data_IF_740343018394
#
_entry.id   IF_740343018394
#
_cell.length_a   1.000
_cell.length_b   1.000
_cell.length_c   1.000
_cell.angle_alpha   90.00
_cell.angle_beta   90.00
_cell.angle_gamma   90.00
#
_symmetry.space_group_name_H-M   'P 1'
#
loop_
_entity.id
_entity.type
_entity.pdbx_description
1 polymer ?
#
# COMPACT_ATOMS: atom_id res chain seq x y z
N UNK A 1 9.89 1.65 -3.98
CA UNK A 1 10.99 1.77 -4.66
C UNK A 1 11.67 2.49 -4.11
N UNK A 2 11.57 3.20 -3.13
CA UNK A 2 13.14 4.05 -2.03
C UNK A 2 13.16 3.14 -1.15
N UNK A 3 12.20 2.04 -0.53
CA UNK A 3 12.22 1.32 0.63
C UNK A 3 13.09 -0.03 -0.02
N UNK A 4 12.65 -0.52 -1.33
CA UNK A 4 13.22 -1.87 -2.20
C UNK A 4 14.44 -1.81 -2.38
N UNK A 5 15.05 -0.57 -2.77
CA UNK A 5 16.40 -0.14 -3.22
C UNK A 5 17.06 0.06 -1.47
N UNK A 6 16.31 0.54 -0.48
CA UNK A 6 17.34 0.61 0.71
C UNK A 6 17.40 -0.86 1.06
N UNK A 7 16.72 -1.57 1.22
CA UNK A 7 16.57 -3.26 1.60
C UNK A 7 17.83 -4.03 0.53
N UNK A 8 17.80 -3.56 -0.63
CA UNK A 8 18.82 -4.30 -1.75
C UNK A 8 20.02 -3.86 -1.39
N UNK A 9 20.53 -2.76 -0.97
CA UNK A 9 21.76 -2.35 -0.45
C UNK A 9 22.06 -2.04 1.30
N UNK A 10 21.19 -2.99 1.93
CA UNK A 10 21.44 -2.84 3.09
C UNK A 10 22.55 -3.50 3.66
N UNK A 11 23.27 -4.45 3.19
CA UNK A 11 23.98 -5.07 3.83
C UNK A 11 25.35 -4.61 3.22
N UNK A 12 25.40 -3.68 2.49
CA UNK A 12 26.67 -3.10 2.39
C UNK A 12 26.81 -1.53 2.46
N UNK A 13 25.81 -1.13 3.48
CA UNK A 13 25.60 0.04 3.70
C UNK A 13 25.76 -0.31 6.10
N UNK A 14 25.63 -1.30 6.01
CA UNK A 14 26.51 -1.60 7.53
C UNK A 14 27.71 -1.46 7.75
N UNK A 15 28.20 -0.72 9.23
CA UNK A 15 29.66 -0.21 9.37
C UNK A 15 30.16 -1.43 8.78
N UNK A 16 31.54 -1.21 8.39
CA UNK A 16 32.82 -1.87 8.05
C UNK A 16 33.22 -2.55 9.50
N UNK A 17 33.68 -4.09 9.71
CA UNK A 17 34.05 -4.70 10.62
C UNK A 17 33.01 -5.07 11.32
N UNK A 18 31.50 -4.79 11.33
CA UNK A 18 30.44 -5.50 11.92
C UNK A 18 30.38 -7.28 11.77
N UNK A 19 30.41 -7.97 13.13
CA UNK A 19 30.33 -9.00 13.32
C UNK A 19 29.34 -9.88 12.20
N UNK A 20 29.50 -10.99 11.26
CA UNK A 20 28.10 -11.85 11.07
C UNK A 20 27.35 -11.10 10.18
N UNK A 21 28.11 -10.00 9.34
CA UNK A 21 27.88 -9.34 8.00
C UNK A 21 28.66 -9.04 7.11
N UNK A 22 28.44 -9.88 6.29
CA UNK A 22 29.43 -10.39 4.59
C UNK A 22 28.93 -8.90 4.05
N UNK A 23 30.20 -8.96 3.40
CA UNK A 23 30.48 -7.60 2.57
C UNK A 23 30.04 -6.30 3.16
N UNK A 24 29.86 -5.96 4.84
CA UNK A 24 30.12 -4.80 4.99
C UNK A 24 30.81 -3.45 5.02
N UNK A 25 30.59 -2.48 4.26
CA UNK A 25 32.12 -1.61 4.32
C UNK A 25 31.12 0.04 4.12
N UNK A 26 30.19 0.00 4.78
CA UNK A 26 29.23 1.26 5.27
C UNK A 26 30.51 2.04 6.51
N UNK A 27 29.29 2.66 7.44
CA UNK A 27 30.13 3.95 8.37
C UNK A 27 28.66 3.81 9.22
N UNK A 28 28.83 4.30 10.50
CA UNK A 28 27.71 4.92 11.11
C UNK A 28 26.71 5.40 10.61
N UNK A 29 27.08 6.48 9.65
CA UNK A 29 26.13 7.52 9.16
C UNK A 29 25.24 7.05 8.23
N UNK A 30 26.18 5.85 7.29
CA UNK A 30 25.41 4.80 6.24
C UNK A 30 24.34 4.01 6.74
N UNK A 31 24.29 3.43 8.12
CA UNK A 31 23.72 2.41 8.53
C UNK A 31 22.32 4.08 8.96
N UNK A 32 22.52 4.67 9.79
CA UNK A 32 21.64 5.83 10.28
C UNK A 32 20.47 6.27 8.64
N UNK A 33 21.32 6.11 7.54
CA UNK A 33 20.36 6.80 6.31
C UNK A 33 19.20 5.24 6.07
N UNK A 34 19.76 4.11 5.73
CA UNK A 34 19.68 3.29 5.83
C UNK A 34 18.61 3.01 6.84
N UNK A 35 18.63 2.78 8.24
CA UNK A 35 17.70 2.02 9.61
C UNK A 35 16.24 3.63 8.95
N UNK A 36 17.06 4.46 9.20
CA UNK A 36 15.78 5.86 8.53
C UNK A 36 15.25 5.30 7.15
N UNK A 37 15.31 4.99 6.17
CA UNK A 37 14.84 4.59 5.21
C UNK A 37 13.39 3.58 5.06
N UNK A 38 14.14 2.40 5.79
CA UNK A 38 13.92 0.93 6.58
C UNK A 38 12.44 1.83 7.16
N UNK A 39 12.70 2.59 7.99
CA UNK A 39 11.40 2.84 9.20
C UNK A 39 10.48 3.52 8.24
N UNK A 40 10.87 4.52 7.85
CA UNK A 40 10.00 5.08 6.72
C UNK A 40 9.16 4.20 5.85
N UNK A 41 9.52 3.25 6.14
CA UNK A 41 9.26 1.98 4.87
C UNK A 41 7.80 1.49 5.99
N UNK A 42 7.51 1.91 7.06
CA UNK A 42 6.56 1.31 7.82
C UNK A 42 5.02 2.46 7.47
N UNK A 43 5.25 3.41 6.66
CA UNK A 43 4.31 4.13 5.78
C UNK A 43 3.42 2.73 4.81
N UNK A 44 3.88 2.41 4.68
CA UNK A 44 3.04 1.24 3.82
C UNK A 44 1.92 0.14 4.27
N UNK A 45 2.70 -0.31 5.42
CA UNK A 45 1.71 -0.55 6.75
C UNK A 45 0.40 0.15 7.07
N UNK A 46 0.93 1.05 7.31
CA UNK A 46 -0.28 2.66 7.35
C UNK A 46 -1.12 3.16 6.03
N UNK A 47 -0.76 2.58 5.34
CA UNK A 47 -1.22 2.79 4.12
C UNK A 47 -2.52 1.98 3.85
N UNK A 48 -1.65 0.66 3.79
CA UNK A 48 -2.96 -0.41 4.01
C UNK A 48 -3.98 -0.17 4.58
N UNK A 49 -3.47 0.11 5.95
CA UNK A 49 -4.50 0.11 6.91
C UNK A 49 -5.61 1.39 6.66
N UNK A 50 -5.02 2.21 6.29
CA UNK A 50 -6.35 3.52 5.37
C UNK A 50 -6.81 3.38 4.18
N UNK A 51 -5.64 2.27 3.34
CA UNK A 51 -7.08 1.79 2.25
C UNK A 51 -7.81 0.80 2.72
N UNK A 52 -7.67 0.04 3.77
CA UNK A 52 -8.99 -1.14 4.36
C UNK A 52 -9.92 -0.11 5.09
N UNK A 53 -9.87 0.86 5.40
CA UNK A 53 -10.82 1.74 6.48
C UNK A 53 -11.19 2.55 4.97
N UNK A 54 -10.64 3.23 3.66
CA UNK A 54 -11.33 3.73 2.99
C UNK A 54 -12.32 2.59 2.43
N UNK A 55 -11.97 1.26 2.05
CA UNK A 55 -12.91 -0.07 1.65
C UNK A 55 -14.16 0.37 2.24
N UNK A 56 -13.89 0.11 4.16
CA UNK A 56 -15.00 -0.27 4.90
C UNK A 56 -16.17 1.38 4.24
N UNK A 57 -15.00 2.37 4.46
CA UNK A 57 -16.48 3.72 4.80
C UNK A 57 -17.24 3.51 2.83
N UNK A 58 -16.78 3.52 2.23
CA UNK A 58 -17.19 2.96 0.55
C UNK A 58 -18.13 2.16 0.77
N UNK A 59 -18.02 0.98 1.12
CA UNK A 59 -18.87 -0.19 1.13
C UNK A 59 -20.08 -0.46 2.27
N UNK A 60 -19.63 -0.29 3.28
CA UNK A 60 -20.53 -0.40 4.71
C UNK A 60 -21.20 1.04 4.77
N UNK A 61 -20.31 1.88 5.02
CA UNK A 61 -20.78 3.09 5.28
C UNK A 61 -21.75 4.36 4.01
N UNK A 62 -20.76 3.77 2.85
CA UNK A 62 -21.35 4.45 1.69
C UNK A 62 -21.45 6.16 1.77
N UNK A 63 -19.98 6.29 1.98
CA UNK A 63 -19.81 7.50 2.35
C UNK A 63 -19.33 7.67 0.68
N UNK A 64 -19.87 8.93 0.03
CA UNK A 64 -19.05 9.60 -1.21
C UNK A 64 -17.85 10.05 -1.13
N UNK A 65 -17.34 9.39 -2.66
CA UNK A 65 -15.68 9.75 -2.79
C UNK A 65 -15.53 10.88 -2.33
N UNK A 66 -15.85 11.99 -2.64
CA UNK A 66 -15.80 13.33 -2.56
C UNK A 66 -16.21 14.11 -1.18
N UNK A 67 -16.87 13.52 -0.29
CA UNK A 67 -16.58 13.51 0.99
C UNK A 67 -15.26 13.11 1.88
N UNK A 68 -14.98 11.87 1.41
CA UNK A 68 -13.68 11.29 1.51
C UNK A 68 -12.24 11.83 1.55
N UNK A 69 -12.28 12.28 -0.05
CA UNK A 69 -11.49 13.17 -0.44
C UNK A 69 -11.45 14.41 0.21
N UNK A 70 -12.07 14.91 0.33
CA UNK A 70 -11.88 16.09 1.10
C UNK A 70 -11.56 16.59 2.87
N UNK A 71 -12.49 15.32 3.63
CA UNK A 71 -12.63 14.91 5.21
C UNK A 71 -11.53 14.44 5.89
N UNK A 72 -11.51 13.09 4.86
CA UNK A 72 -10.89 11.58 5.57
C UNK A 72 -9.36 11.66 5.21
N UNK A 73 -9.30 11.52 3.40
CA UNK A 73 -8.21 11.51 3.00
C UNK A 73 -6.97 12.34 3.41
N UNK A 74 -6.61 13.15 3.73
CA UNK A 74 -5.92 14.43 4.52
C UNK A 74 -5.12 13.87 5.63
N UNK A 75 -6.08 13.61 6.68
CA UNK A 75 -5.61 13.28 8.09
C UNK A 75 -4.56 11.58 7.17
N UNK A 76 -5.44 10.47 6.70
CA UNK A 76 -4.72 9.36 6.23
C UNK A 76 -3.23 9.62 5.96
N UNK A 77 -3.35 10.58 5.08
CA UNK A 77 -1.96 10.85 4.71
C UNK A 77 -1.21 11.28 6.11
N UNK A 78 -1.37 12.40 6.78
CA UNK A 78 -0.66 13.14 7.32
C UNK A 78 -0.55 11.85 8.92
N UNK A 79 -0.86 11.29 9.06
CA UNK A 79 -0.78 9.66 10.11
C UNK A 79 0.26 8.76 9.11
N UNK A 80 -0.17 8.33 8.27
CA UNK A 80 0.97 7.37 7.55
C UNK A 80 2.25 7.45 7.27
N UNK A 81 2.45 9.35 6.78
CA UNK A 81 3.72 9.68 6.53
C UNK A 81 4.53 10.35 7.79
N UNK A 82 4.01 11.40 8.61
CA UNK A 82 4.44 12.38 9.66
C UNK A 82 4.55 10.90 10.94
N UNK A 83 3.99 10.07 11.25
CA UNK A 83 4.27 8.96 12.36
C UNK A 83 5.60 8.59 11.70
N UNK A 84 5.83 7.87 10.88
CA UNK A 84 7.00 7.10 10.59
C UNK A 84 8.54 7.65 10.37
N UNK A 85 7.75 8.47 9.93
CA UNK A 85 9.27 9.86 9.41
C UNK A 85 10.15 10.27 11.01
N UNK A 86 8.92 10.90 12.34
CA UNK A 86 9.14 11.55 12.78
C UNK A 86 9.85 10.03 13.67
N UNK A 87 9.59 9.10 13.70
CA UNK A 87 10.36 8.03 14.52
C UNK A 87 11.78 7.68 14.44
N UNK A 88 11.41 7.52 13.29
CA UNK A 88 12.96 7.39 12.46
C UNK A 88 14.05 8.80 12.57
N UNK A 89 13.55 9.96 12.25
CA UNK A 89 14.51 10.91 12.86
C UNK A 89 14.34 10.76 13.92
N UNK A 90 13.72 10.90 15.12
CA UNK A 90 14.42 10.61 16.57
C UNK A 90 15.29 9.39 16.65
N UNK A 91 14.90 8.39 15.94
CA UNK A 91 16.03 7.22 16.44
C UNK A 91 17.34 7.58 15.61
N UNK A 92 17.14 8.36 14.72
CA UNK A 92 19.07 8.84 13.70
C UNK A 92 19.19 9.70 14.49
N UNK A 93 18.63 10.94 15.22
CA UNK A 93 19.35 11.51 16.30
C UNK A 93 20.03 11.55 17.54
N UNK A 94 18.72 10.39 18.24
CA UNK A 94 18.90 9.79 19.03
C UNK A 94 20.72 8.47 18.68
N UNK A 95 20.91 8.54 18.15
CA UNK A 95 21.69 7.45 17.52
C UNK A 95 21.44 5.95 17.93
N UNK A 96 19.99 5.73 17.33
CA UNK A 96 19.53 4.49 18.23
C UNK A 96 20.05 3.45 16.17
N UNK A 97 19.59 4.28 15.08
CA UNK A 97 19.92 3.01 14.43
C UNK A 97 21.36 2.43 13.93
N UNK A 98 21.33 1.03 14.01
CA UNK A 98 22.53 0.36 14.29
C UNK A 98 22.13 -1.14 13.34
N UNK A 99 23.58 -1.88 13.43
CA UNK A 99 23.39 -3.55 13.21
C UNK A 99 22.29 -4.33 13.31
N UNK A 100 21.77 -4.88 13.19
CA UNK A 100 20.45 -5.79 13.76
C UNK A 100 20.86 -7.00 14.20
N UNK A 101 21.19 -7.40 14.83
CA UNK A 101 21.18 -8.87 15.30
C UNK A 101 20.43 -10.43 14.34
N UNK A 102 19.03 -9.83 14.56
CA UNK A 102 18.20 -10.40 14.00
C UNK A 102 17.80 -11.11 12.34
N UNK A 103 18.04 -9.42 11.99
CA UNK A 103 18.09 -9.35 10.53
C UNK A 103 19.34 -9.13 9.58
N UNK A 104 20.34 -9.68 9.96
CA UNK A 104 21.88 -9.81 9.92
C UNK A 104 21.94 -8.47 8.38
N UNK A 105 22.76 -7.34 8.65
CA UNK A 105 22.85 -7.03 7.39
C UNK A 105 21.98 -5.89 7.05
N UNK A 106 20.53 -5.23 8.04
CA UNK A 106 20.17 -4.70 8.15
C UNK A 106 20.13 -3.30 9.67
N UNK A 107 20.14 -2.01 9.49
CA UNK A 107 20.43 -1.05 10.46
C UNK A 107 18.81 -0.77 10.84
N UNK A 108 18.71 -0.63 12.08
CA UNK A 108 17.49 -0.55 12.80
C UNK A 108 17.89 0.01 14.21
N UNK A 109 16.95 0.11 15.13
CA UNK A 109 16.87 0.30 16.37
C UNK A 109 17.33 -1.11 17.01
N UNK A 110 18.86 -0.67 17.22
CA UNK A 110 19.10 -1.60 18.11
C UNK A 110 20.58 -0.84 18.92
N UNK A 111 21.55 -1.85 20.11
CA UNK A 111 22.62 -1.47 20.11
C UNK A 111 23.59 -1.33 19.35
N UNK A 112 24.69 -1.09 19.35
CA UNK A 112 26.11 -0.79 19.24
C UNK A 112 27.26 -0.39 20.02
N UNK A 113 28.12 -1.35 20.29
CA UNK A 113 28.57 -2.21 19.35
C UNK A 113 27.41 -3.62 19.20
N UNK A 114 27.25 -4.83 18.08
CA UNK A 114 26.90 -5.66 18.36
C UNK A 114 26.92 -6.86 19.48
N UNK A 115 26.36 -6.99 20.45
CA UNK A 115 26.39 -8.03 21.46
C UNK A 115 26.72 -7.38 22.62
N UNK A 116 26.90 -5.85 23.17
CA UNK A 116 27.15 -5.26 24.03
C UNK A 116 26.19 -5.52 24.93
N UNK A 117 25.03 -5.82 24.78
CA UNK A 117 24.13 -5.70 26.52
C UNK A 117 24.57 -7.13 26.75
N UNK A 118 24.93 -8.47 26.45
CA UNK A 118 24.92 -9.51 26.18
C UNK A 118 26.28 -10.40 26.95
N UNK A 119 27.28 -9.15 26.30
CA UNK A 119 28.79 -9.71 26.67
C UNK A 119 29.68 -8.78 27.78
N UNK A 120 29.93 -9.24 28.91
CA UNK A 120 31.10 -8.65 29.63
C UNK A 120 31.81 -7.98 28.86
N UNK A 121 32.74 -6.85 29.30
CA UNK A 121 33.62 -5.75 29.20
C UNK A 121 33.58 -4.83 27.57
N UNK A 122 32.54 -5.32 27.08
CA UNK A 122 32.38 -4.44 26.42
C UNK A 122 31.07 -3.11 26.28
N UNK A 123 31.64 -1.93 26.33
CA UNK A 123 30.39 -1.40 26.87
C UNK A 123 29.78 -0.64 25.43
N UNK A 124 28.28 -0.63 25.53
CA UNK A 124 27.39 -0.25 24.75
C UNK A 124 27.63 1.72 24.60
N UNK A 125 28.02 1.68 23.16
CA UNK A 125 28.51 3.58 22.96
C UNK A 125 26.89 3.96 22.11
N UNK A 126 26.16 2.97 21.16
CA UNK A 126 24.88 4.02 20.52
C UNK A 126 23.62 2.64 21.09
N UNK A 127 22.46 3.42 20.55
CA UNK A 127 21.05 2.90 21.58
C UNK A 127 20.52 2.64 22.38
N UNK A 128 20.80 3.55 23.17
CA UNK A 128 20.46 3.61 24.92
C UNK A 128 18.62 4.07 24.52
N UNK A 129 18.32 2.74 25.13
CA UNK A 129 16.84 3.28 25.71
C UNK A 129 15.88 2.81 24.14
N UNK A 130 16.28 2.33 23.15
CA UNK A 130 15.52 2.06 21.93
C UNK A 130 14.69 1.19 21.94
N UNK A 131 14.36 0.65 22.93
CA UNK A 131 13.24 -0.54 22.97
C UNK A 131 12.09 0.17 23.14
N UNK A 132 11.72 1.20 23.88
CA UNK A 132 10.75 1.65 24.53
C UNK A 132 10.24 2.07 22.75
N UNK A 133 11.07 3.21 21.95
CA UNK A 133 10.80 3.19 20.76
C UNK A 133 10.02 2.45 19.77
N UNK A 134 11.09 1.64 19.51
CA UNK A 134 10.94 0.40 18.74
C UNK A 134 9.53 -0.80 19.45
N UNK A 135 8.99 -0.56 20.48
CA UNK A 135 7.84 -1.13 21.31
C UNK A 135 7.07 -0.40 20.63
N UNK A 136 6.49 0.94 20.79
CA UNK A 136 5.41 1.70 20.37
C UNK A 136 5.82 2.23 19.09
N UNK A 137 6.57 2.17 18.04
CA UNK A 137 6.83 2.20 17.15
C UNK A 137 6.36 1.36 15.81
N UNK A 138 6.66 0.07 16.41
CA UNK A 138 7.15 -0.93 15.36
C UNK A 138 5.94 -1.41 16.12
N UNK A 139 5.72 -2.46 17.10
CA UNK A 139 5.48 -3.33 17.29
C UNK A 139 3.95 -3.31 17.50
N UNK A 140 3.81 -1.97 18.60
CA UNK A 140 2.25 -2.12 18.70
C UNK A 140 1.55 -1.56 17.51
N UNK A 141 2.45 -0.73 16.05
CA UNK A 141 2.16 -0.02 15.66
C UNK A 141 1.58 -1.40 14.69
N UNK A 142 2.33 -2.03 14.14
CA UNK A 142 1.73 -3.40 13.18
C UNK A 142 0.95 -4.12 13.57
N UNK A 143 0.57 -4.07 15.46
CA UNK A 143 -0.35 -5.17 15.99
C UNK A 143 -1.81 -4.18 15.45
N UNK A 144 -1.83 -3.11 16.06
CA UNK A 144 -3.06 -1.91 15.11
C UNK A 144 -3.33 -2.05 13.87
N UNK A 145 -2.13 -2.15 12.92
CA UNK A 145 -2.82 -2.22 12.00
C UNK A 145 -3.13 -3.68 11.28
N UNK A 146 -3.04 -4.69 11.69
CA UNK A 146 -3.02 -6.01 11.84
C UNK A 146 -4.63 -6.21 12.00
N UNK A 147 -4.49 -5.31 13.45
CA UNK A 147 -6.34 -5.16 14.45
C UNK A 147 -7.36 -4.62 13.44
N UNK A 148 -6.86 -3.85 13.09
CA UNK A 148 -7.60 -2.50 12.26
C UNK A 148 -8.03 -3.28 10.82
N UNK A 149 -6.82 -4.13 9.81
CA UNK A 149 -6.98 -4.48 8.69
C UNK A 149 -8.24 -5.89 8.85
N UNK A 150 -8.02 -6.45 9.93
CA UNK A 150 -8.60 -7.73 9.63
C UNK A 150 -10.12 -7.20 10.20
N UNK A 151 -10.57 -6.50 10.85
CA UNK A 151 -11.44 -6.06 11.29
C UNK A 151 -12.07 -5.32 10.18
N UNK A 152 -11.42 -4.22 9.77
CA UNK A 152 -12.26 -3.99 8.07
C UNK A 152 -12.66 -5.01 7.08
N UNK A 153 -11.59 -6.18 7.28
CA UNK A 153 -11.92 -6.67 6.16
C UNK A 153 -13.14 -7.62 6.60
N UNK A 154 -13.35 -8.13 8.03
CA UNK A 154 -14.71 -9.02 8.48
C UNK A 154 -16.14 -8.21 8.69
N UNK A 155 -15.60 -7.03 8.65
CA UNK A 155 -16.71 -5.81 7.96
C UNK A 155 -17.53 -6.00 7.10
N UNK A 156 -16.21 -5.86 6.18
CA UNK A 156 -16.79 -6.18 4.53
C UNK A 156 -17.22 -6.88 3.93
N UNK A 157 -16.48 -8.13 4.50
CA UNK A 157 -17.27 -9.50 4.21
C UNK A 157 -18.68 -10.33 4.17
N UNK A 158 -18.39 -9.58 5.88
CA UNK A 158 -20.27 -9.71 6.35
C UNK A 158 -21.38 -8.91 5.44
N UNK A 159 -20.75 -7.58 5.34
CA UNK A 159 -21.35 -6.63 4.29
C UNK A 159 -21.61 -7.38 2.94
N UNK A 160 -21.16 -7.68 2.36
CA UNK A 160 -21.02 -8.56 1.18
C UNK A 160 -21.92 -9.28 0.69
N UNK A 161 -21.85 -10.36 2.02
CA UNK A 161 -22.70 -11.79 2.20
C UNK A 161 -23.92 -11.03 2.62
N UNK A 162 -24.24 -10.70 3.48
CA UNK A 162 -25.06 -10.16 3.63
C UNK A 162 -26.02 -9.13 2.66
N UNK A 163 -25.43 -8.66 1.72
CA UNK A 163 -26.60 -7.77 0.31
C UNK A 163 -26.52 -9.46 -0.22
N UNK A 164 -25.86 -9.87 -0.57
CA UNK A 164 -25.31 -11.17 -1.68
C UNK A 164 -27.17 -12.09 -1.20
N UNK A 165 -27.25 -11.99 -0.01
CA UNK A 165 -28.89 -12.74 0.80
C UNK A 165 -29.84 -12.11 0.31
N UNK A 166 -29.56 -10.78 0.08
CA UNK A 166 -30.90 -9.57 -0.32
C UNK A 166 -31.19 -9.87 -1.59
N UNK A 167 -29.76 -9.65 -1.92
CA UNK A 167 -29.58 -9.49 -3.69
C UNK A 167 -30.79 -10.86 -4.52
N UNK A 168 -30.17 -12.05 -4.22
CA UNK A 168 -31.17 -13.10 -4.75
C UNK A 168 -32.44 -13.33 -4.52
N UNK A 169 -33.14 -12.51 -3.98
CA UNK A 169 -34.37 -12.01 -3.71
C UNK A 169 -35.06 -11.30 -4.68
N UNK A 170 -34.70 -10.71 -5.16
CA UNK A 170 -35.05 -9.51 -6.09
C UNK A 170 -33.86 -9.09 -7.71
N UNK A 171 -34.24 -9.61 -8.36
CA UNK A 171 -33.88 -9.62 -9.45
C UNK A 171 -33.64 -8.18 -10.66
N UNK A 172 -33.18 -7.64 -10.64
CA UNK A 172 -32.82 -6.60 -11.24
C UNK A 172 -32.13 -6.10 -11.98
N UNK A 173 -31.69 -5.39 -13.40
CA UNK A 173 -31.01 -5.52 -14.11
C UNK A 173 -30.14 -4.49 -13.22
N UNK A 174 -30.10 -3.56 -12.54
CA UNK A 174 -29.83 -2.31 -11.57
C UNK A 174 -29.04 -2.98 -10.79
N UNK A 175 -29.81 -3.52 -9.82
CA UNK A 175 -29.50 -4.21 -8.55
C UNK A 175 -28.12 -5.50 -9.22
N UNK A 176 -28.30 -5.67 -10.25
CA UNK A 176 -26.97 -6.77 -10.64
C UNK A 176 -25.90 -6.00 -11.27
N UNK A 177 -25.93 -5.10 -11.47
CA UNK A 177 -25.09 -3.83 -12.01
C UNK A 177 -24.18 -3.24 -10.26
N UNK A 178 -25.14 -3.27 -9.84
CA UNK A 178 -24.43 -2.57 -8.57
C UNK A 178 -23.54 -3.59 -7.65
N UNK A 179 -24.22 -4.90 -7.49
CA UNK A 179 -24.02 -6.08 -7.03
C UNK A 179 -22.60 -6.06 -7.39
N UNK A 180 -22.21 -6.53 -8.80
CA UNK A 180 -20.97 -7.05 -9.60
C UNK A 180 -19.54 -5.55 -9.20
N UNK A 181 -20.38 -4.50 -8.92
CA UNK A 181 -19.05 -3.50 -8.62
C UNK A 181 -18.65 -3.86 -7.13
N UNK A 182 -19.64 -3.73 -6.47
CA UNK A 182 -19.16 -4.27 -4.78
C UNK A 182 -18.63 -5.73 -4.74
N UNK A 183 -19.03 -6.51 -5.42
CA UNK A 183 -18.14 -7.65 -5.40
C UNK A 183 -16.98 -7.72 -6.06
N UNK A 184 -16.47 -7.12 -6.89
CA UNK A 184 -15.14 -6.89 -7.26
C UNK A 184 -14.58 -5.84 -6.82
N UNK A 185 -14.81 -4.77 -5.88
CA UNK A 185 -14.42 -4.09 -5.33
C UNK A 185 -13.86 -5.01 -3.92
N UNK A 186 -14.53 -6.04 -3.62
CA UNK A 186 -14.36 -6.56 -1.91
C UNK A 186 -13.08 -7.23 -2.46
N UNK A 187 -12.82 -8.39 -3.99
CA UNK A 187 -12.06 -9.08 -3.72
C UNK A 187 -10.78 -8.45 -4.38
N UNK A 188 -10.93 -7.40 -4.93
CA UNK A 188 -9.47 -6.21 -4.51
C UNK A 188 -8.81 -5.87 -3.30
N UNK A 189 -10.01 -5.61 -2.51
CA UNK A 189 -9.32 -5.35 -1.17
C UNK A 189 -8.96 -6.86 -0.09
N UNK A 190 -9.44 -7.87 -0.55
CA UNK A 190 -9.31 -9.13 -0.05
C UNK A 190 -8.05 -9.78 -0.61
N UNK A 191 -7.83 -9.22 -1.82
CA UNK A 191 -6.28 -9.09 -3.00
C UNK A 191 -4.79 -8.75 -1.68
N UNK A 192 -5.60 -7.06 -1.41
CA UNK A 192 -4.49 -6.00 -0.68
C UNK A 192 -4.32 -6.76 0.54
N UNK A 193 -5.03 -7.27 1.32
CA UNK A 193 -5.25 -7.59 2.47
C UNK A 193 -4.41 -9.33 2.96
N UNK A 194 -4.78 -9.67 1.96
CA UNK A 194 -3.70 -11.08 1.49
C UNK A 194 -2.01 -10.60 1.20
N UNK A 195 -2.15 -9.47 0.30
CA UNK A 195 -0.43 -9.42 0.29
C UNK A 195 0.03 -8.69 1.21
N UNK A 196 -0.65 -7.46 2.20
CA UNK A 196 -0.30 -7.45 3.70
C UNK A 196 -0.06 -8.44 4.50
N UNK A 197 -1.02 -9.11 4.65
CA UNK A 197 -0.45 -10.06 5.85
C UNK A 197 0.76 -11.30 4.93
N UNK A 198 0.69 -11.60 3.80
CA UNK A 198 2.37 -12.22 3.50
C UNK A 198 3.29 -11.54 3.18
N UNK A 199 3.57 -10.56 3.73
CA UNK A 199 4.51 -9.27 3.67
C UNK A 199 5.10 -8.82 5.18
N UNK A 200 3.77 -8.49 5.72
CA UNK A 200 4.43 -7.95 7.14
C UNK A 200 4.03 -9.03 8.38
N UNK A 201 3.10 -10.34 8.07
CA UNK A 201 3.20 -11.72 9.38
C UNK A 201 4.44 -12.29 9.55
N UNK A 202 5.47 -12.34 8.89
CA UNK A 202 6.66 -12.87 9.09
C UNK A 202 7.78 -11.86 9.61
N UNK A 203 7.57 -10.58 9.43
CA UNK A 203 8.13 -9.36 9.77
C UNK A 203 7.85 -8.95 11.38
N UNK A 204 5.87 -9.08 11.87
CA UNK A 204 5.74 -9.08 12.88
C UNK A 204 5.95 -10.58 13.55
N UNK A 205 6.02 -11.47 13.47
CA UNK A 205 6.48 -12.62 14.57
C UNK A 205 7.88 -12.44 14.52
N UNK A 206 8.86 -12.10 13.84
CA UNK A 206 10.41 -11.84 14.43
C UNK A 206 10.30 -11.07 15.60
N UNK A 207 9.65 -9.58 14.99
CA UNK A 207 9.16 -8.43 15.89
C UNK A 207 8.59 -9.18 17.58
N UNK A 208 8.11 -9.71 17.42
CA UNK A 208 7.49 -10.20 18.86
C UNK A 208 8.38 -11.42 19.17
N UNK A 209 9.01 -12.31 18.53
CA UNK A 209 10.22 -12.70 19.26
C UNK A 209 10.99 -12.44 19.55
N UNK A 210 11.64 -11.23 19.05
CA UNK A 210 12.85 -9.96 19.71
C UNK A 210 11.97 -9.49 20.96
N UNK A 211 11.15 -9.73 21.07
CA UNK A 211 10.49 -9.23 22.94
C UNK A 211 11.51 -10.36 23.86
N UNK A 212 11.20 -11.93 23.35
CA UNK A 212 11.72 -12.76 23.69
C UNK A 212 13.30 -12.79 23.66
N UNK A 213 13.97 -11.80 23.89
CA UNK A 213 15.49 -11.85 23.80
C UNK A 213 16.57 -13.01 23.88
N UNK A 214 16.27 -14.09 25.26
CA UNK A 214 17.19 -14.55 25.53
C UNK A 214 17.73 -15.85 24.43
N UNK A 215 15.90 -15.96 24.15
CA UNK A 215 15.58 -17.41 23.26
C UNK A 215 15.79 -17.27 21.97
N UNK A 216 15.90 -15.79 21.53
CA UNK A 216 16.92 -15.76 20.21
C UNK A 216 18.05 -15.88 20.02
N UNK A 217 18.73 -15.48 20.26
CA UNK A 217 20.19 -15.85 20.68
C UNK A 217 20.64 -17.47 20.56
N UNK A 218 20.11 -18.06 21.52
CA UNK A 218 20.39 -19.32 21.72
C UNK A 218 19.98 -20.45 20.86
N UNK A 219 18.60 -20.10 19.60
CA UNK A 219 18.12 -20.67 18.91
C UNK A 219 18.29 -20.29 17.30
N UNK A 220 19.34 -19.55 17.25
CA UNK A 220 19.35 -18.85 15.63
C UNK A 220 18.96 -19.64 14.46
N UNK A 221 19.33 -20.62 14.25
CA UNK A 221 18.97 -21.64 13.69
C UNK A 221 17.36 -21.76 13.29
N UNK A 222 16.67 -21.32 14.12
CA UNK A 222 15.13 -21.65 13.96
C UNK A 222 14.58 -20.21 13.43
N UNK A 223 15.31 -19.19 13.73
CA UNK A 223 14.93 -17.88 13.07
C UNK A 223 15.22 -17.46 11.61
N UNK A 224 16.44 -18.59 11.63
CA UNK A 224 16.99 -18.26 9.89
C UNK A 224 16.26 -18.46 9.19
N UNK A 225 15.52 -19.15 8.72
CA UNK A 225 14.26 -19.16 7.93
C UNK A 225 13.42 -18.20 7.98
N UNK A 226 12.71 -17.76 9.02
CA UNK A 226 12.18 -16.97 9.03
C UNK A 226 12.51 -15.33 8.58
N UNK A 227 13.92 -15.12 8.93
CA UNK A 227 15.06 -13.87 8.55
C UNK A 227 14.77 -13.88 6.95
N UNK A 228 14.68 -15.06 6.20
CA UNK A 228 15.20 -15.23 5.07
C UNK A 228 13.72 -15.07 4.37
N UNK A 229 12.46 -15.60 4.87
CA UNK A 229 11.40 -15.12 4.40
C UNK A 229 11.49 -13.76 4.76
N UNK A 230 11.39 -12.75 5.37
CA UNK A 230 11.00 -11.19 5.55
C UNK A 230 12.13 -10.66 4.29
N UNK A 231 13.11 -11.10 4.44
CA UNK A 231 14.42 -10.62 3.29
C UNK A 231 13.88 -10.90 1.88
N UNK A 232 12.94 -11.97 1.90
CA UNK A 232 12.33 -11.80 0.42
C UNK A 232 11.16 -11.16 -0.01
N UNK A 233 10.36 -11.67 1.19
CA UNK A 233 8.65 -11.16 1.12
C UNK A 233 8.70 -9.57 1.44
N UNK A 234 9.13 -8.92 2.33
CA UNK A 234 9.47 -7.21 2.44
C UNK A 234 9.20 -6.37 1.13
N UNK A 235 10.70 -6.67 0.39
CA UNK A 235 10.78 -5.79 -0.73
C UNK A 235 9.79 -6.12 -1.74
N UNK A 236 8.96 -7.16 -1.94
CA UNK A 236 8.25 -7.60 -3.14
C UNK A 236 7.01 -6.92 -1.91
N UNK A 237 6.72 -6.71 -1.57
CA UNK A 237 5.17 -6.08 -1.41
C UNK A 237 4.88 -4.48 -2.53
N UNK A 238 5.57 -3.88 -2.91
CA UNK A 238 5.17 -2.87 -4.46
C UNK A 238 4.74 -3.85 -5.33
N UNK A 239 5.54 -4.84 -5.21
CA UNK A 239 5.05 -5.99 -7.14
C UNK A 239 3.58 -6.25 -6.32
N UNK A 240 3.42 -7.02 -5.34
CA UNK A 240 2.14 -7.46 -5.10
C UNK A 240 1.20 -6.29 -5.12
N UNK A 241 1.42 -5.28 -4.44
CA UNK A 241 0.35 -3.82 -5.09
C UNK A 241 0.39 -3.72 -6.38
N UNK A 242 1.21 -3.46 -6.93
CA UNK A 242 1.05 -3.28 -8.32
C UNK A 242 0.15 -4.46 -9.13
N UNK A 243 0.06 -5.92 -9.12
CA UNK A 243 -0.61 -6.78 -9.33
C UNK A 243 -2.04 -6.44 -9.59
N UNK A 244 -2.22 -6.43 -7.57
CA UNK A 244 -3.80 -6.11 -7.25
C UNK A 244 -4.23 -4.73 -7.92
N UNK A 245 -3.12 -3.74 -8.22
CA UNK A 245 -4.01 -2.59 -9.16
C UNK A 245 -4.16 -2.86 -10.30
N UNK A 246 -3.37 -3.50 -11.07
CA UNK A 246 -3.64 -4.18 -12.31
C UNK A 246 -5.01 -4.72 -12.75
N UNK A 247 -5.04 -5.73 -12.04
CA UNK A 247 -6.05 -6.71 -11.95
C UNK A 247 -7.88 -6.13 -12.50
N UNK A 248 -8.06 -5.04 -12.32
CA UNK A 248 -9.89 -4.66 -12.73
C UNK A 248 -9.27 -4.45 -14.27
N UNK A 249 -8.14 -3.92 -14.81
CA UNK A 249 -7.91 -3.30 -16.20
C UNK A 249 -7.64 -4.62 -16.95
N UNK A 250 -6.49 -5.58 -16.56
CA UNK A 250 -6.30 -6.58 -17.07
C UNK A 250 -7.81 -7.29 -17.38
N UNK A 251 -8.47 -7.70 -16.68
CA UNK A 251 -9.75 -8.52 -16.87
C UNK A 251 -10.80 -7.79 -17.57
N UNK A 252 -10.80 -6.08 -17.45
CA UNK A 252 -11.62 -5.56 -17.87
C UNK A 252 -11.04 -5.39 -19.98
N UNK A 253 -9.60 -5.41 -20.24
CA UNK A 253 -8.98 -5.80 -22.24
C UNK A 253 -9.25 -7.04 -21.77
N UNK A 254 -9.09 -7.64 -21.39
CA UNK A 254 -9.04 -9.47 -21.94
C UNK A 254 -10.34 -9.67 -22.11
N UNK A 255 -11.47 -9.24 -21.19
CA UNK A 255 -12.85 -9.67 -22.00
C UNK A 255 -13.10 -8.28 -23.17
N UNK A 256 -12.89 -7.70 -23.80
CA UNK A 256 -12.69 -6.46 -24.66
C UNK A 256 -11.90 -7.14 -25.95
N UNK A 257 -11.11 -7.93 -25.64
CA UNK A 257 -10.08 -8.79 -26.81
C UNK A 257 -9.73 -9.87 -26.21
N UNK A 258 -10.94 -11.47 -26.79
CA UNK A 258 -10.40 -12.66 -26.18
C UNK A 258 -9.16 -12.87 -27.26
N UNK A 259 -9.28 -12.35 -28.34
CA UNK A 259 -8.24 -13.28 -28.83
C UNK A 259 -6.48 -12.89 -28.72
N UNK A 260 -6.60 -11.63 -27.61
CA UNK A 260 -5.53 -11.63 -27.32
C UNK A 260 -4.49 -12.43 -26.59
N UNK A 261 -3.60 -12.84 -26.39
CA UNK A 261 -2.44 -13.37 -25.65
C UNK A 261 -2.56 -12.53 -24.13
N UNK A 262 -2.24 -13.40 -23.24
CA UNK A 262 -1.93 -12.82 -21.66
C UNK A 262 -0.64 -11.55 -21.53
N UNK A 263 0.35 -11.82 -22.44
CA UNK A 263 1.63 -10.62 -22.15
C UNK A 263 0.96 -9.68 -23.09
N UNK A 264 0.13 -9.88 -24.28
CA UNK A 264 -0.42 -8.13 -25.04
C UNK A 264 -1.80 -7.56 -24.42
N UNK A 265 -1.73 -8.58 -23.36
CA UNK A 265 -3.16 -7.83 -22.56
C UNK A 265 -2.50 -6.82 -21.40
N UNK A 266 -1.24 -7.99 -20.32
CA UNK A 266 -0.54 -7.05 -19.52
C UNK A 266 0.02 -5.80 -20.27
N UNK A 267 0.66 -6.12 -21.09
CA UNK A 267 1.81 -4.73 -22.03
C UNK A 267 1.12 -3.36 -22.37
N UNK A 268 -0.29 -3.98 -22.71
CA UNK A 268 -1.10 -2.86 -23.18
C UNK A 268 -1.75 -2.39 -21.97
N UNK A 269 -1.68 -3.24 -21.03
CA UNK A 269 -2.38 -2.10 -19.53
C UNK A 269 -1.61 -1.38 -18.98
N UNK A 270 -0.32 -1.28 -19.01
CA UNK A 270 1.07 -0.77 -18.85
C UNK A 270 1.15 0.29 -19.93
N UNK A 271 1.44 0.24 -20.90
CA UNK A 271 1.57 1.19 -22.14
C UNK A 271 0.12 2.38 -22.47
N UNK A 272 -1.13 1.78 -22.08
CA UNK A 272 -1.98 2.75 -21.61
C UNK A 272 -1.84 3.90 -20.60
N UNK A 273 -1.46 4.02 -19.50
CA UNK A 273 -1.01 4.09 -18.56
C UNK A 273 0.16 5.45 -18.73
N UNK A 274 0.86 5.42 -19.74
CA UNK A 274 2.11 6.00 -20.24
C UNK A 274 1.59 7.29 -21.36
N UNK A 275 0.48 6.24 -22.44
CA UNK A 275 -0.16 7.55 -23.05
C UNK A 275 -0.80 8.30 -22.68
N UNK A 276 -1.94 7.61 -21.85
CA UNK A 276 -2.93 8.77 -20.83
C UNK A 276 -2.26 10.35 -20.36
N UNK A 277 -1.10 9.62 -19.85
CA UNK A 277 -0.25 10.76 -18.81
C UNK A 277 0.58 11.88 -19.94
N UNK A 278 0.78 11.62 -20.93
CA UNK A 278 1.33 12.45 -21.99
C UNK A 278 0.30 13.18 -22.51
N UNK A 279 -1.33 12.69 -23.07
CA UNK A 279 -2.19 13.88 -23.03
C UNK A 279 -2.67 14.32 -22.17
N UNK A 280 -2.51 14.21 -20.85
CA UNK A 280 -2.85 14.94 -19.59
C UNK A 280 -1.87 15.96 -19.78
N UNK A 281 -0.88 15.61 -19.87
CA UNK A 281 0.27 16.61 -19.98
C UNK A 281 0.15 17.98 -20.86
N UNK A 282 -0.16 17.06 -22.41
CA UNK A 282 0.20 18.14 -22.96
C UNK A 282 -1.60 19.27 -23.25
N UNK A 283 -2.64 18.25 -22.69
CA UNK A 283 -3.60 19.18 -22.56
C UNK A 283 -3.94 20.53 -21.35
N UNK A 284 -3.07 20.12 -20.65
CA UNK A 284 -2.94 20.95 -19.30
C UNK A 284 -1.87 22.64 -20.24
N UNK A 285 -1.07 21.82 -21.01
CA UNK A 285 -0.10 23.13 -21.45
C UNK A 285 -0.78 24.14 -22.28
N UNK A 286 -2.23 23.57 -23.06
CA UNK A 286 -2.61 24.52 -24.17
C UNK A 286 -3.35 25.51 -23.54
N UNK A 287 -4.25 25.13 -22.09
CA UNK A 287 -5.07 25.98 -21.11
C UNK A 287 -4.96 27.31 -20.67
N UNK A 288 -3.19 27.36 -20.58
CA UNK A 288 -2.20 29.02 -20.04
C UNK A 288 -1.80 29.78 -21.00
N UNK A 289 -2.04 29.97 -22.32
CA UNK A 289 -1.77 31.22 -22.98
C UNK A 289 -3.25 31.62 -23.99
N UNK A 290 -4.64 31.58 -23.37
CA UNK A 290 -5.53 32.45 -23.74
C UNK A 290 -5.83 33.13 -23.08
N UNK A 291 -5.33 33.44 -21.96
CA UNK A 291 -5.94 34.02 -20.94
C UNK A 291 -5.34 36.14 -20.49
N UNK A 292 -5.46 37.16 -21.42
CA UNK A 292 -4.92 38.16 -21.31
C UNK A 292 -6.11 38.33 -22.39
N UNK A 293 -6.92 39.18 -21.67
CA UNK A 293 -7.78 40.54 -22.38
C UNK A 293 -9.27 39.82 -22.87
N UNK A 294 -10.45 39.42 -22.30
CA UNK A 294 -11.71 40.02 -22.66
C UNK A 294 -12.53 40.72 -21.20
N UNK A 295 -12.59 41.43 -21.79
CA UNK A 295 -13.90 42.44 -21.50
C UNK A 295 -15.27 42.43 -20.75
N UNK A 296 -15.38 42.59 -19.73
CA UNK A 296 -16.74 42.70 -18.97
C UNK A 296 -17.90 43.24 -19.95
N UNK A 297 -18.94 42.64 -19.98
CA UNK A 297 -20.10 42.58 -20.72
C UNK A 297 -21.21 41.85 -20.60
N UNK A 298 -22.21 42.40 -19.92
CA UNK A 298 -23.30 41.65 -19.62
C UNK A 298 -23.90 40.12 -18.81
N UNK A 299 -24.31 40.50 -17.89
CA UNK A 299 -25.39 39.68 -17.07
C UNK A 299 -26.58 40.03 -17.94
N UNK A 300 -26.86 38.21 -18.03
CA UNK A 300 -28.29 37.92 -18.44
C UNK A 300 -28.50 36.79 -18.79
N UNK A 301 -29.44 35.81 -17.22
CA UNK A 301 -30.01 34.02 -17.84
C UNK A 301 -29.23 33.56 -18.67
N UNK A 302 -28.42 32.85 -17.98
CA UNK A 302 -28.38 31.27 -18.21
C UNK A 302 -28.66 30.55 -17.15
N UNK A 303 -29.60 29.26 -17.84
CA UNK A 303 -30.26 28.18 -16.75
C UNK A 303 -29.35 27.26 -16.01
N UNK A 304 -29.22 26.89 -14.96
CA UNK A 304 -28.14 25.83 -14.18
C UNK A 304 -28.44 24.35 -14.21
N UNK A 305 -27.96 24.05 -14.69
CA UNK A 305 -28.44 22.49 -15.14
C UNK A 305 -26.97 22.31 -15.64
N UNK A 306 -26.05 22.49 -15.11
CA UNK A 306 -24.60 21.51 -14.87
C UNK A 306 -24.87 20.46 -14.47
N UNK A 307 -24.82 19.15 -15.27
CA UNK A 307 -24.58 17.91 -15.02
C UNK A 307 -23.18 18.26 -15.11
N UNK A 308 -22.37 17.95 -14.11
CA UNK A 308 -20.99 17.39 -14.04
C UNK A 308 -21.09 16.14 -14.41
N UNK A 309 -20.27 15.83 -15.10
CA UNK A 309 -19.78 14.76 -15.83
C UNK A 309 -18.84 14.02 -15.00
N UNK A 310 -19.74 13.50 -13.79
CA UNK A 310 -18.64 12.45 -13.17
C UNK A 310 -18.39 11.57 -14.03
N UNK A 311 -17.04 11.07 -14.37
CA UNK A 311 -16.24 10.63 -15.39
C UNK A 311 -16.46 8.62 -14.47
N UNK A 312 -17.47 8.11 -15.46
CA UNK A 312 -17.97 7.27 -15.07
C UNK A 312 -17.14 6.11 -14.83
N UNK A 313 -16.31 5.26 -14.02
CA UNK A 313 -15.85 4.15 -14.00
C UNK A 313 -16.23 3.15 -14.22
N UNK A 314 -17.49 3.42 -15.22
CA UNK A 314 -18.44 2.26 -16.04
C UNK A 314 -17.80 1.92 -17.74
N UNK A 315 -17.87 0.82 -18.09
CA UNK A 315 -17.30 0.36 -19.11
C UNK A 315 -18.61 0.79 -19.79
N UNK A 316 -18.80 1.55 -20.68
CA UNK A 316 -20.34 2.16 -22.03
C UNK A 316 -19.75 0.41 -22.60
N UNK A 317 -20.37 -0.48 -22.08
CA UNK A 317 -21.02 -1.39 -23.24
C UNK A 317 -22.10 -1.05 -24.35
N UNK A 318 -21.66 -0.58 -25.33
CA UNK A 318 -22.95 -0.64 -26.21
C UNK A 318 -23.53 -1.56 -26.21
N UNK A 319 -24.34 -2.13 -26.16
CA UNK A 319 -25.68 -3.05 -26.85
C UNK A 319 -25.86 -2.80 -28.09
N UNK A 320 -25.52 -3.25 -29.42
CA UNK A 320 -26.50 -3.06 -30.36
C UNK A 320 -27.24 -3.45 -30.30
N UNK A 321 -28.52 -2.55 -30.22
CA UNK A 321 -30.27 -3.20 -30.76
C UNK A 321 -30.18 -3.69 -31.67
N UNK A 322 -30.37 -5.04 -31.83
CA UNK A 322 -30.66 -5.59 -33.34
C UNK A 322 -32.12 -5.87 -32.94
N UNK A 323 -32.37 -4.68 -34.23
CA UNK A 323 -33.91 -4.67 -34.87
C UNK A 323 -35.01 -5.62 -34.73
N UNK A 324 -35.97 -5.94 -34.28
CA UNK A 324 -37.11 -6.85 -34.42
C UNK A 324 -38.09 -6.08 -35.00
N UNK A 325 -37.82 -6.48 -36.61
CA UNK A 325 -39.53 -5.50 -37.65
C UNK A 325 -40.19 -7.15 -37.55
N UNK A 326 -40.91 -6.94 -38.14
CA UNK A 326 -42.50 -7.35 -37.83
C UNK A 326 -42.64 -8.82 -39.09
N UNK A 327 -43.03 -9.56 -38.75
CA UNK A 327 -44.06 -9.81 -39.84
C UNK A 327 -45.24 -11.22 -39.60
N UNK A 328 -46.79 -10.34 -38.94
CA UNK A 328 -48.05 -11.50 -39.03
C UNK A 328 -48.00 -12.15 -40.32
N UNK A 329 -48.03 -13.21 -40.61
CA UNK A 329 -49.25 -14.23 -41.47
C UNK A 329 -49.97 -15.19 -41.05
N UNK A 330 -51.40 -14.82 -41.12
CA UNK A 330 -52.50 -15.49 -41.30
C UNK A 330 -52.54 -17.07 -40.64
#
# INVERSE_FOLDING_TARGET
VINSLNLAQSGWVVPSGTLGVWGSSGTTATCDVNGFFFHVGFSVALYTTCVSIYYLLVIQFEFRPSTIRRYVEPWMHVVAVLYPVVAASVGVFSGMMNPMKSLSGWCYFAYYPLYCETQEGIECTRGMGYETLEMYTTALSILVCFVVVITCLGLVVRTVCSRERRTSSVSTLQADRRYYRTREASFQALLYIGCFLLTFLPLAFISFAAIQRPYMVENRNYYFPIAITVKVTYPLQGLWNLFTYMRPRVKSLARRHSDWSWSQVVSESLHFRLVRRQRQSAGNDSFQDEGATVTLEDESSIDNTNTCEEDDFAPELSLSSSETEDRSVS
#
